data_IF_207184973218
#
_entry.id   IF_207184973218
#
_cell.length_a   1.000
_cell.length_b   1.000
_cell.length_c   1.000
_cell.angle_alpha   90.00
_cell.angle_beta   90.00
_cell.angle_gamma   90.00
#
_symmetry.space_group_name_H-M   'P 1'
#
loop_
_entity.id
_entity.type
_entity.pdbx_description
1 polymer ?
#
# COMPACT_ATOMS: atom_id res chain seq x y z
N UNK A 1 -5.21 17.69 8.68
CA UNK A 1 -4.30 17.76 8.43
C UNK A 1 -3.47 17.67 9.53
N UNK A 2 -2.29 16.35 9.66
CA UNK A 2 -1.58 16.05 9.52
C UNK A 2 -1.25 14.39 9.18
N UNK A 3 -1.38 13.87 7.89
CA UNK A 3 -1.29 12.50 7.98
C UNK A 3 0.19 12.28 7.54
N UNK A 4 0.90 11.30 8.89
CA UNK A 4 2.42 11.03 9.35
C UNK A 4 2.37 10.00 7.75
N UNK A 5 3.67 10.49 7.03
CA UNK A 5 4.34 9.35 6.26
C UNK A 5 4.61 8.30 6.93
N UNK A 6 3.89 6.96 6.35
CA UNK A 6 4.28 5.69 6.53
C UNK A 6 4.99 4.65 5.31
N UNK A 7 5.49 3.77 6.03
CA UNK A 7 6.19 2.39 4.92
C UNK A 7 4.87 1.77 4.23
N UNK A 8 4.42 1.58 2.97
CA UNK A 8 3.62 0.68 2.23
C UNK A 8 4.16 -0.11 1.67
N UNK A 9 3.66 -1.11 1.60
CA UNK A 9 3.56 -1.83 0.05
C UNK A 9 2.76 -1.83 -0.74
N UNK A 10 2.64 -1.42 -1.94
CA UNK A 10 2.03 -0.80 -3.47
C UNK A 10 1.73 -2.78 -4.16
N UNK A 11 0.99 -2.86 -4.15
CA UNK A 11 0.35 -3.60 -5.47
C UNK A 11 -0.12 -3.21 -6.82
N UNK A 12 0.68 -2.59 -7.94
CA UNK A 12 0.61 -2.43 -8.64
C UNK A 12 -0.12 -2.64 -9.99
N UNK A 13 -0.35 -4.62 -9.56
CA UNK A 13 -1.45 -5.07 -10.41
C UNK A 13 -3.23 -4.69 -9.56
N UNK A 14 -3.10 -4.93 -8.82
CA UNK A 14 -4.76 -4.58 -8.22
C UNK A 14 -5.01 -2.87 -7.85
N UNK A 15 -4.04 -1.98 -7.69
CA UNK A 15 -3.79 -0.89 -7.32
C UNK A 15 -4.70 -0.80 -5.91
N UNK A 16 -4.16 -2.12 -5.12
CA UNK A 16 -3.82 -1.70 -3.51
C UNK A 16 -2.44 -1.78 -2.90
N UNK A 17 -2.35 -0.73 -1.29
CA UNK A 17 -1.78 -1.19 -0.51
C UNK A 17 -2.14 -1.23 0.77
N UNK A 18 -0.43 -1.70 1.42
CA UNK A 18 -0.52 -2.65 2.47
C UNK A 18 0.73 -2.21 3.46
N UNK A 19 0.65 -2.74 4.43
CA UNK A 19 1.10 -2.81 5.79
C UNK A 19 2.23 -3.49 5.21
N UNK A 20 3.55 -3.40 5.47
CA UNK A 20 4.66 -4.13 4.96
C UNK A 20 4.79 -5.22 5.95
N UNK A 21 3.81 -5.83 7.26
CA UNK A 21 3.61 -7.15 7.21
C UNK A 21 2.60 -7.67 7.21
N UNK A 22 1.25 -7.12 6.07
CA UNK A 22 0.18 -7.68 5.35
C UNK A 22 0.82 -9.40 4.92
N UNK A 23 -0.30 -10.39 5.69
CA UNK A 23 -0.18 -12.03 4.75
C UNK A 23 -0.49 -11.87 3.54
N UNK A 24 -0.76 -10.68 2.72
CA UNK A 24 -0.99 -10.93 1.32
C UNK A 24 0.39 -9.60 0.54
N UNK A 25 1.53 -9.63 1.52
CA UNK A 25 2.70 -8.89 1.05
C UNK A 25 3.45 -9.80 0.31
N UNK A 26 3.49 -11.23 1.09
CA UNK A 26 3.88 -12.36 0.22
C UNK A 26 3.68 -12.95 -0.82
N UNK A 27 2.15 -12.78 -1.33
CA UNK A 27 1.29 -13.46 -2.34
C UNK A 27 1.94 -11.93 -3.38
N UNK A 28 2.49 -10.80 -3.69
CA UNK A 28 2.62 -9.95 -4.30
C UNK A 28 3.34 -10.11 -4.80
N UNK A 29 3.60 -10.83 -6.65
CA UNK A 29 4.15 -11.00 -7.65
C UNK A 29 5.70 -9.23 -7.68
N UNK A 30 6.69 -10.15 -7.41
CA UNK A 30 7.72 -8.86 -7.17
C UNK A 30 7.79 -7.90 -8.17
N UNK A 31 7.31 -7.83 -9.29
CA UNK A 31 7.24 -7.21 -10.51
C UNK A 31 6.09 -6.02 -10.87
N UNK A 32 5.08 -6.49 -9.50
CA UNK A 32 3.84 -5.71 -9.23
C UNK A 32 4.18 -4.92 -7.59
N UNK A 33 5.39 -5.70 -7.25
CA UNK A 33 5.56 -5.05 -5.78
C UNK A 33 6.29 -3.39 -5.62
N UNK A 34 5.50 -2.70 -4.79
CA UNK A 34 6.75 -1.42 -4.49
C UNK A 34 7.11 -0.77 -3.77
N UNK A 35 7.70 -0.84 -2.97
CA UNK A 35 7.46 -0.38 -0.93
C UNK A 35 7.90 1.48 -1.27
N UNK A 36 7.06 2.07 -0.66
CA UNK A 36 6.89 3.41 -0.87
C UNK A 36 6.61 4.39 0.74
N UNK A 37 7.61 4.70 0.74
CA UNK A 37 7.33 5.68 2.42
C UNK A 37 6.17 7.17 1.95
N UNK A 38 5.11 7.15 2.12
CA UNK A 38 4.00 8.21 1.80
C UNK A 38 3.38 8.67 3.31
N UNK A 39 2.21 8.67 2.64
CA UNK A 39 0.79 9.10 3.55
C UNK A 39 -0.30 8.97 3.02
N UNK A 40 -1.44 7.81 3.35
CA UNK A 40 -2.36 7.26 3.31
C UNK A 40 -3.18 8.12 1.95
N UNK A 41 -3.69 9.38 2.46
CA UNK A 41 -4.08 10.28 1.56
C UNK A 41 -3.54 10.43 -0.02
N UNK A 42 -2.20 10.40 0.26
CA UNK A 42 -1.38 10.37 -1.38
C UNK A 42 -1.72 9.52 -1.97
N UNK A 43 -1.86 7.99 -1.24
CA UNK A 43 -2.14 6.68 -2.39
C UNK A 43 -3.66 7.09 -2.73
N UNK A 44 -4.16 7.27 -1.68
CA UNK A 44 -5.77 7.11 -2.50
C UNK A 44 -6.10 8.35 -3.67
N UNK A 45 -5.51 9.49 -3.51
CA UNK A 45 -5.23 10.15 -4.64
C UNK A 45 -4.66 9.84 -6.15
N UNK A 46 -3.52 8.98 -5.81
CA UNK A 46 -2.57 8.44 -6.87
C UNK A 46 -3.88 7.27 -7.33
N UNK A 47 -5.05 6.96 -7.20
CA UNK A 47 -6.10 5.60 -6.79
C UNK A 47 -5.95 4.33 -6.64
N UNK A 48 -5.21 4.27 -6.02
CA UNK A 48 -5.04 3.12 -4.55
C UNK A 48 -5.83 2.99 -3.50
N UNK A 49 -6.31 1.82 -3.56
CA UNK A 49 -7.41 1.62 -2.57
C UNK A 49 -6.42 0.59 -0.95
N UNK A 50 -7.03 1.11 -0.37
CA UNK A 50 -6.27 -0.08 0.89
C UNK A 50 -6.72 -1.12 0.87
N UNK A 51 -5.84 -2.03 1.21
CA UNK A 51 -6.26 -3.56 1.65
C UNK A 51 -7.05 -3.86 2.78
N UNK A 52 -8.10 -4.55 2.11
CA UNK A 52 -9.35 -4.92 3.60
C UNK A 52 -8.81 -5.96 4.28
N UNK A 53 -7.93 -6.60 4.23
CA UNK A 53 -7.29 -7.51 5.40
C UNK A 53 -6.14 -6.50 6.64
N UNK A 54 -5.51 -5.56 6.03
CA UNK A 54 -4.48 -4.77 7.26
C UNK A 54 -5.00 -4.01 7.11
N UNK A 55 -5.96 -3.14 6.35
CA UNK A 55 -6.75 -2.06 6.81
C UNK A 55 -5.78 -0.59 7.01
N UNK A 56 -4.63 -0.62 6.38
CA UNK A 56 -3.87 0.99 6.19
C UNK A 56 -4.81 2.16 6.40
#
# INVERSE_FOLDING_TARGET
GNSLEMTYILNNNSLKFHYPDCKSVPKIKDKNKEEVRTTRDELIKRGYEPCKICNP
#
